data_IF_979034503657
#
_entry.id   IF_979034503657
#
_cell.length_a   1.000
_cell.length_b   1.000
_cell.length_c   1.000
_cell.angle_alpha   90.00
_cell.angle_beta   90.00
_cell.angle_gamma   90.00
#
_symmetry.space_group_name_H-M   'P 1'
#
loop_
_entity.id
_entity.type
_entity.pdbx_description
1 polymer ?
#
# COMPACT_ATOMS: atom_id res chain seq x y z
N UNK A 1 -10.88 -1.90 3.67
CA UNK A 1 -9.73 -1.68 3.61
C UNK A 1 -8.70 -0.92 2.33
N UNK A 2 -8.34 0.18 2.84
CA UNK A 2 -7.35 0.92 1.22
C UNK A 2 -6.41 0.18 0.06
N UNK A 3 -6.62 -0.27 -0.65
CA UNK A 3 -5.27 -0.80 -0.99
C UNK A 3 -4.61 0.26 -2.12
N UNK A 4 -3.24 0.76 -2.20
CA UNK A 4 -2.57 1.47 -2.99
C UNK A 4 -1.75 1.10 -3.85
N UNK A 5 -1.93 0.85 -5.50
CA UNK A 5 -1.05 0.70 -6.24
C UNK A 5 0.18 1.45 -6.28
N UNK A 6 0.88 1.04 -7.09
CA UNK A 6 2.32 1.85 -7.42
C UNK A 6 1.44 2.21 -8.57
N UNK A 7 2.43 3.90 -9.24
CA UNK A 7 2.50 4.62 -9.76
C UNK A 7 3.45 4.52 -10.98
N UNK A 8 3.09 3.85 -11.88
CA UNK A 8 4.12 4.05 -13.37
C UNK A 8 3.82 4.35 -14.10
N UNK A 9 4.45 5.17 -14.89
CA UNK A 9 4.60 5.61 -16.46
C UNK A 9 3.42 6.07 -16.06
N UNK A 10 2.70 6.99 -15.51
CA UNK A 10 1.28 7.56 -15.38
C UNK A 10 0.33 6.28 -15.46
N UNK A 11 0.11 5.16 -14.86
CA UNK A 11 -0.43 4.29 -14.68
C UNK A 11 -0.33 3.77 -13.23
N UNK A 12 -1.60 2.72 -12.66
CA UNK A 12 -1.99 2.50 -11.80
C UNK A 12 -1.69 0.66 -12.11
N UNK A 13 -0.53 0.09 -11.21
CA UNK A 13 0.45 -1.26 -11.60
C UNK A 13 0.23 -1.75 -9.88
N UNK A 14 -0.54 -2.91 -9.69
CA UNK A 14 -1.14 -4.04 -8.44
C UNK A 14 0.44 -4.52 -8.14
N UNK A 15 0.80 -4.38 -7.40
CA UNK A 15 1.88 -5.40 -6.76
C UNK A 15 1.48 -6.62 -6.78
N UNK A 16 2.57 -7.37 -6.56
CA UNK A 16 2.33 -9.19 -6.28
C UNK A 16 2.21 -9.21 -4.64
N UNK A 17 2.83 -8.55 -3.92
CA UNK A 17 2.81 -8.71 -2.39
C UNK A 17 2.22 -7.00 -1.68
N UNK A 18 1.63 -6.93 -0.92
CA UNK A 18 0.80 -5.38 -0.11
C UNK A 18 1.54 -5.49 1.23
N UNK A 19 2.09 -4.28 1.55
CA UNK A 19 2.01 -4.70 3.59
C UNK A 19 1.46 -3.38 4.32
N UNK A 20 0.99 -3.62 5.60
CA UNK A 20 0.17 -2.93 5.71
C UNK A 20 0.67 -1.59 6.62
N UNK A 21 0.39 -0.31 6.38
CA UNK A 21 0.80 0.96 7.57
C UNK A 21 -0.28 0.86 8.22
N UNK A 22 0.53 1.43 9.45
CA UNK A 22 -0.39 1.42 10.71
C UNK A 22 0.00 2.94 11.18
N UNK A 23 -0.70 2.95 11.78
CA UNK A 23 -1.44 4.79 12.66
C UNK A 23 0.13 4.81 13.69
N UNK A 24 1.01 5.73 13.73
CA UNK A 24 2.18 5.12 14.53
C UNK A 24 1.25 5.27 16.19
N UNK A 25 0.84 6.22 16.41
CA UNK A 25 -0.12 6.52 17.39
C UNK A 25 -1.08 5.62 18.40
N UNK A 26 -1.98 5.08 17.54
CA UNK A 26 -2.70 3.93 18.22
C UNK A 26 -2.59 2.81 17.69
N UNK A 27 -1.74 2.24 16.65
CA UNK A 27 -1.17 0.87 15.92
C UNK A 27 -2.57 0.40 15.14
N UNK A 28 -3.82 1.20 14.53
CA UNK A 28 -4.85 1.43 13.91
C UNK A 28 -4.06 0.57 12.94
N UNK A 29 -4.63 -0.14 11.94
CA UNK A 29 -4.51 0.06 9.96
C UNK A 29 -5.29 0.78 9.18
N UNK A 30 -4.13 1.69 8.36
CA UNK A 30 -4.47 2.58 7.95
C UNK A 30 -4.67 2.10 6.36
N UNK A 31 -4.07 1.41 5.62
CA UNK A 31 -4.02 0.92 4.19
C UNK A 31 -3.15 -0.40 4.22
N UNK A 32 -3.59 -0.84 2.87
CA UNK A 32 -2.33 -1.74 2.40
C UNK A 32 -1.59 -1.42 1.06
N UNK A 33 -0.44 -1.15 0.93
CA UNK A 33 0.89 -0.84 0.21
C UNK A 33 1.21 -1.79 -0.95
N UNK A 34 1.43 -1.70 -2.51
CA UNK A 34 2.00 -2.89 -2.75
C UNK A 34 3.40 -2.75 -2.41
N UNK A 35 4.17 -3.83 -2.23
CA UNK A 35 5.55 -4.09 -1.93
C UNK A 35 6.57 -3.48 -3.25
N UNK A 36 7.48 -2.90 -3.12
CA UNK A 36 8.36 -2.98 -4.55
C UNK A 36 9.13 -4.15 -4.30
N UNK A 37 9.24 -4.75 -5.53
CA UNK A 37 9.63 -6.08 -5.73
C UNK A 37 11.71 -5.82 -6.41
#
# INVERSE_FOLDING_TARGET
MKKINHWINGKNVAGNDYFQTTNPATGDVLAEVASGG
#
